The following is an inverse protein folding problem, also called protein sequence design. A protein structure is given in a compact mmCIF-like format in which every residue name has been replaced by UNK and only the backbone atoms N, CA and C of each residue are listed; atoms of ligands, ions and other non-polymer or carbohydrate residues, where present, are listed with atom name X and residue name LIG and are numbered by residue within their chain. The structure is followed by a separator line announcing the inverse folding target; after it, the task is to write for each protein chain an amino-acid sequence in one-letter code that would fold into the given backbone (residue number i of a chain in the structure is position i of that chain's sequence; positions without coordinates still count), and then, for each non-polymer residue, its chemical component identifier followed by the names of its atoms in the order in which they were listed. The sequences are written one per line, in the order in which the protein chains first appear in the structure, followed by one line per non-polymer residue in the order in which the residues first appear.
data_IF_326105710036
#
_entry.id   IF_326105710036
#
_cell.length_a   1.000
_cell.length_b   1.000
_cell.length_c   1.000
_cell.angle_alpha   90.00
_cell.angle_beta   90.00
_cell.angle_gamma   90.00
#
_symmetry.space_group_name_H-M   'P 1'
#
loop_
_entity.id
_entity.type
_entity.pdbx_description
1 polymer ?
#
# COMPACT_ATOMS: atom_id res chain seq x y z
N UNK A 1 -26.15 3.79 5.56
CA UNK A 1 -24.91 4.54 6.22
C UNK A 1 -23.41 3.61 5.70
N UNK A 2 -23.22 2.56 5.54
CA UNK A 2 -22.17 1.46 4.51
C UNK A 2 -22.32 2.23 3.28
N UNK A 3 -23.09 2.86 2.77
CA UNK A 3 -23.05 3.72 1.10
C UNK A 3 -21.85 4.85 1.31
N UNK A 4 -22.50 5.53 1.68
CA UNK A 4 -21.43 6.81 2.40
C UNK A 4 -20.03 6.71 2.59
N UNK A 5 -19.63 5.80 3.47
CA UNK A 5 -18.48 5.21 3.83
C UNK A 5 -17.69 4.65 2.55
N UNK A 6 -18.17 3.74 1.73
CA UNK A 6 -17.36 3.75 0.55
C UNK A 6 -17.20 4.53 -0.69
N UNK A 7 -18.41 5.18 -0.70
CA UNK A 7 -18.17 6.40 -1.22
C UNK A 7 -16.64 7.38 -1.14
N UNK A 8 -16.52 7.65 -0.04
CA UNK A 8 -16.02 8.51 0.95
C UNK A 8 -14.42 7.73 0.46
N UNK A 9 -14.45 6.66 0.55
CA UNK A 9 -12.92 5.74 0.50
C UNK A 9 -12.64 5.97 -1.58
N UNK A 10 -13.75 5.47 -1.83
CA UNK A 10 -13.47 5.51 -3.15
C UNK A 10 -12.85 6.91 -3.97
N UNK A 11 -13.48 8.27 -3.60
CA UNK A 11 -12.63 9.36 -3.70
C UNK A 11 -11.65 9.59 -3.02
N UNK A 12 -11.24 8.99 -2.30
CA UNK A 12 -10.13 8.61 -1.82
C UNK A 12 -8.68 7.90 -2.45
N UNK A 13 -9.11 6.83 -2.78
CA UNK A 13 -8.48 6.06 -4.01
C UNK A 13 -8.39 7.05 -4.98
N UNK A 14 -9.53 7.39 -5.97
CA UNK A 14 -9.40 8.32 -6.74
C UNK A 14 -8.48 9.48 -7.21
N UNK A 15 -8.30 10.22 -5.60
CA UNK A 15 -7.37 11.06 -5.11
C UNK A 15 -6.21 10.44 -4.90
N UNK A 16 -5.30 8.98 -4.45
CA UNK A 16 -4.36 8.59 -4.99
C UNK A 16 -4.05 8.44 -6.11
N UNK A 17 -4.62 7.72 -6.73
CA UNK A 17 -4.43 7.29 -8.45
C UNK A 17 -4.52 8.46 -9.75
N UNK A 18 -5.16 10.01 -8.94
CA UNK A 18 -5.10 11.24 -9.52
C UNK A 18 -3.45 11.38 -9.75
N UNK A 19 -3.27 11.58 -8.52
CA UNK A 19 -2.05 12.32 -7.78
C UNK A 19 -1.17 11.24 -8.71
N UNK A 20 -0.87 9.98 -8.28
CA UNK A 20 -0.02 9.04 -9.29
C UNK A 20 -0.26 8.16 -10.66
N UNK A 21 -0.37 9.39 -11.57
CA UNK A 21 -1.66 9.08 -12.71
C UNK A 21 -0.39 9.20 -13.40
N UNK A 22 0.83 8.11 -13.40
CA UNK A 22 1.87 7.95 -14.13
C UNK A 22 0.95 6.21 -14.83
N UNK A 23 0.81 6.73 -16.36
CA UNK A 23 0.22 5.38 -17.23
C UNK A 23 0.88 4.36 -17.40
N UNK A 24 0.88 3.29 -15.86
CA UNK A 24 1.52 2.48 -15.75
C UNK A 24 1.10 1.11 -17.04
N UNK A 25 1.93 0.94 -18.25
CA UNK A 25 1.78 0.39 -19.46
C UNK A 25 1.92 -0.98 -19.21
N UNK A 26 0.82 -2.12 -18.74
CA UNK A 26 0.59 -3.21 -18.71
C UNK A 26 2.13 -3.84 -19.49
N UNK A 27 3.21 -4.22 -18.65
CA UNK A 27 4.09 -4.99 -19.18
C UNK A 27 4.71 -6.10 -18.14
N UNK A 28 4.69 -7.04 -18.56
CA UNK A 28 5.22 -8.49 -17.62
C UNK A 28 6.86 -8.55 -17.23
N UNK A 29 7.01 -7.06 -17.01
CA UNK A 29 8.83 -7.08 -16.22
C UNK A 29 9.05 -7.51 -15.26
N UNK A 30 8.68 -8.84 -14.78
CA UNK A 30 9.83 -9.61 -13.55
C UNK A 30 10.95 -8.96 -13.07
N UNK A 31 11.44 -8.46 -14.07
CA UNK A 31 12.65 -7.52 -13.96
C UNK A 31 12.50 -5.70 -12.99
N UNK A 32 11.70 -5.25 -13.19
CA UNK A 32 11.04 -3.97 -12.37
C UNK A 32 10.41 -4.14 -11.38
N UNK A 33 10.28 -5.55 -10.88
CA UNK A 33 9.86 -6.00 -9.51
C UNK A 33 10.60 -5.08 -8.44
N UNK A 34 10.02 -3.87 -7.48
CA UNK A 34 10.43 -3.52 -6.60
C UNK A 34 10.71 -4.16 -5.47
N UNK A 35 10.58 -5.81 -5.45
CA UNK A 35 11.21 -6.62 -4.31
C UNK A 35 12.70 -7.07 -5.31
N UNK A 36 12.95 -7.08 -5.95
CA UNK A 36 14.28 -7.91 -7.09
C UNK A 36 15.48 -7.32 -6.13
N UNK A 37 15.27 -5.97 -5.91
CA UNK A 37 16.64 -4.90 -5.82
C UNK A 37 17.39 -5.42 -4.80
N UNK A 38 16.88 -6.68 -3.24
CA UNK A 38 17.84 -6.83 -2.18
C UNK A 38 17.90 -6.05 -1.32
N UNK A 39 17.04 -5.35 -1.14
CA UNK A 39 16.87 -4.45 0.25
C UNK A 39 15.62 -4.68 0.71
N UNK A 40 14.98 -3.93 1.68
CA UNK A 40 14.10 -3.82 2.41
C UNK A 40 12.59 -3.47 1.37
N UNK A 41 11.49 -4.59 2.03
CA UNK A 41 10.16 -4.22 1.33
C UNK A 41 9.40 -4.34 2.00
N UNK A 42 8.10 -3.29 2.16
CA UNK A 42 7.03 -3.18 3.09
C UNK A 42 5.71 -3.25 2.19
N UNK A 43 5.13 -3.95 1.88
CA UNK A 43 3.53 -3.71 1.76
C UNK A 43 2.43 -4.15 1.94
N UNK A 44 0.94 -3.74 1.60
CA UNK A 44 -0.27 -4.73 2.29
C UNK A 44 -0.50 -5.21 0.40
N UNK A 45 -0.71 -6.51 0.71
CA UNK A 45 -1.05 -7.13 -0.33
C UNK A 45 -2.27 -7.06 -1.28
N UNK A 46 -1.81 -7.20 -2.40
CA UNK A 46 -3.14 -7.20 -3.48
C UNK A 46 -4.53 -7.77 -2.96
N UNK A 47 -4.37 -8.86 -2.67
CA UNK A 47 -5.87 -9.88 -2.19
C UNK A 47 -6.55 -9.29 -1.00
N UNK A 48 -5.74 -8.79 -0.02
CA UNK A 48 -6.28 -7.96 1.43
C UNK A 48 -6.72 -6.83 0.76
N UNK A 49 -5.97 -5.76 -0.19
CA UNK A 49 -6.58 -4.56 -0.52
C UNK A 49 -7.55 -5.31 -1.38
N UNK A 50 -8.01 -5.57 -2.30
CA UNK A 50 -8.83 -6.04 -3.17
C UNK A 50 -10.37 -6.71 -1.41
N UNK A 51 -10.29 -7.24 -0.52
CA UNK A 51 -11.08 -7.67 -0.17
C UNK A 51 -12.05 -6.33 0.74
N UNK A 52 -10.87 -5.27 1.56
CA UNK A 52 -11.40 -4.53 2.14
C UNK A 52 -11.93 -2.69 1.05
N UNK A 53 -11.40 -2.76 -0.12
CA UNK A 53 -11.69 -1.91 -1.04
C UNK A 53 -12.43 -2.18 -2.73
N UNK A 54 -12.43 -3.24 -2.91
CA UNK A 54 -13.08 -3.56 -4.22
C UNK A 54 -11.64 -3.55 -4.84
N UNK A 55 -10.81 -2.97 -4.74
CA UNK A 55 -10.06 -2.74 -5.81
C UNK A 55 -8.47 -3.84 -5.53
N UNK A 56 -7.87 -4.24 -6.80
CA UNK A 56 -6.76 -4.97 -7.05
C UNK A 56 -5.32 -4.64 -7.34
N UNK A 57 -4.86 -4.01 -6.03
CA UNK A 57 -3.77 -3.26 -6.06
C UNK A 57 -3.04 -3.62 -5.13
N UNK A 58 -1.42 -3.82 -4.97
CA UNK A 58 -0.57 -3.89 -3.57
C UNK A 58 -0.38 -2.33 -3.41
N UNK A 59 -0.25 -2.05 -1.51
CA UNK A 59 -0.10 -0.68 -1.21
C UNK A 59 1.65 -0.78 -0.32
N UNK A 60 2.37 0.62 -0.83
CA UNK A 60 3.72 -0.06 -0.26
C UNK A 60 4.39 0.88 0.52
N UNK A 61 4.05 0.89 1.58
CA UNK A 61 4.98 1.45 2.79
C UNK A 61 6.90 1.94 2.33
N UNK A 62 7.17 0.68 2.10
CA UNK A 62 8.54 0.82 2.04
C UNK A 62 9.03 0.24 0.81
N UNK A 63 9.46 0.55 0.08
CA UNK A 63 10.63 -0.07 -1.01
C UNK A 63 11.97 0.08 -1.79
N UNK A 64 12.99 -0.73 -1.70
CA UNK A 64 14.54 -0.47 -1.96
C UNK A 64 15.24 0.39 -0.48
N UNK A 65 14.56 -0.18 0.41
CA UNK A 65 14.94 0.33 1.78
C UNK A 65 14.65 1.52 2.22
N UNK A 66 13.69 2.47 1.04
CA UNK A 66 13.19 3.86 1.47
C UNK A 66 11.96 3.84 1.68
N UNK A 67 11.35 4.50 2.46
CA UNK A 67 9.85 5.04 3.30
C UNK A 67 9.30 5.55 1.86
N UNK A 68 7.70 5.21 0.94
CA UNK A 68 7.60 5.65 0.10
C UNK A 68 6.81 7.42 0.00
N UNK A 69 6.83 8.33 -0.38
CA UNK A 69 7.11 9.56 -0.23
C UNK A 69 5.75 9.55 0.56
N UNK A 70 4.68 9.55 -0.10
CA UNK A 70 2.96 9.53 0.58
C UNK A 70 3.07 9.25 1.97
N UNK A 71 4.03 9.01 2.81
CA UNK A 71 3.61 8.63 4.24
C UNK A 71 4.47 9.71 4.94
N UNK A 72 5.75 10.40 4.17
CA UNK A 72 6.31 11.66 4.72
C UNK A 72 5.14 12.71 4.58
N UNK A 73 3.87 12.62 3.80
CA UNK A 73 3.29 13.90 3.96
C UNK A 73 2.95 13.97 5.57
N UNK A 74 2.58 15.50 5.41
CA UNK A 74 2.01 15.85 7.24
C UNK A 74 0.87 15.83 7.32
N UNK A 75 0.04 15.30 6.14
CA UNK A 75 -1.37 15.50 6.12
C UNK A 75 -1.70 13.98 5.41
N UNK A 76 -1.15 12.90 5.45
CA UNK A 76 -1.21 11.32 5.04
C UNK A 76 -2.35 10.58 6.24
N UNK A 77 -2.53 10.94 7.39
CA UNK A 77 -3.48 10.69 8.44
C UNK A 77 -4.75 11.13 7.70
N UNK A 78 -5.17 12.55 7.42
CA UNK A 78 -6.46 13.10 7.25
C UNK A 78 -6.96 12.17 5.81
N UNK A 79 -5.86 11.70 5.24
CA UNK A 79 -5.96 10.44 3.87
C UNK A 79 -6.33 9.11 4.31
N UNK A 80 -5.98 8.86 5.64
CA UNK A 80 -6.12 7.23 5.99
C UNK A 80 -8.04 7.08 5.69
N UNK A 81 -8.08 5.44 5.26
CA UNK A 81 -9.42 5.08 5.64
C UNK A 81 -9.75 4.30 6.67
N UNK A 82 -10.60 4.70 7.31
CA UNK A 82 -11.28 4.11 8.16
C UNK A 82 -11.33 2.93 8.70
N UNK A 83 -10.50 1.90 9.44
CA UNK A 83 -10.95 0.43 9.32
C UNK A 83 -12.18 -0.22 9.55
N UNK A 84 -13.32 -0.63 8.78
CA UNK A 84 -14.13 -1.25 9.90
C UNK A 84 -14.30 -1.67 10.74
N UNK A 85 -15.19 -2.04 11.51
CA UNK A 85 -14.82 -2.63 12.75
C UNK A 85 -15.20 -4.01 12.54
N UNK A 86 -15.52 -4.63 11.67
CA UNK A 86 -16.01 -6.13 10.88
C UNK A 86 -14.00 -6.48 10.72
N UNK A 87 -13.12 -5.76 10.79
CA UNK A 87 -11.59 -6.08 10.19
C UNK A 87 -11.12 -6.23 11.44
N UNK A 88 -10.45 -7.02 12.16
CA UNK A 88 -10.09 -7.52 13.48
C UNK A 88 -8.23 -7.06 13.05
N UNK A 89 -8.28 -7.19 12.60
CA UNK A 89 -6.50 -7.29 11.79
C UNK A 89 -6.63 -6.99 9.93
N UNK A 90 -5.00 -6.03 10.12
CA UNK A 90 -4.08 -6.02 9.18
C UNK A 90 -3.29 -6.70 8.71
N UNK A 91 -2.76 -7.55 7.52
CA UNK A 91 -1.33 -8.01 7.63
C UNK A 91 -0.70 -7.30 6.66
N UNK A 92 0.35 -6.67 7.39
CA UNK A 92 1.55 -6.31 6.46
C UNK A 92 2.75 -7.96 5.72
N UNK A 93 2.71 -7.50 4.76
CA UNK A 93 3.71 -8.43 4.06
C UNK A 93 4.92 -7.36 4.09
N UNK A 94 6.47 -8.35 4.51
CA UNK A 94 7.94 -7.83 4.16
C UNK A 94 8.09 -8.53 3.56
N UNK A 95 9.76 -8.04 2.88
CA UNK A 95 10.76 -9.09 2.50
C UNK A 95 11.90 -8.23 2.89
N UNK A 96 12.76 -9.12 3.54
CA UNK A 96 14.31 -8.33 4.12
C UNK A 96 15.35 -8.97 2.52
N UNK A 97 15.47 -8.19 1.86
CA UNK A 97 16.72 -9.01 0.82
C UNK A 97 17.91 -9.71 2.00
N UNK A 98 19.28 -9.42 1.28
CA UNK A 98 20.39 -9.97 1.33
C UNK A 98 20.85 -9.40 2.95
N UNK A 99 20.87 -8.25 3.48
CA UNK A 99 21.04 -7.63 4.55
C UNK A 99 20.03 -8.33 5.17
N UNK A 100 20.50 -8.98 6.55
CA UNK A 100 19.79 -8.90 7.95
C UNK A 100 18.85 -7.61 8.47
N UNK A 101 17.62 -7.68 8.19
CA UNK A 101 17.29 -6.32 8.59
C UNK A 101 16.47 -7.38 9.96
N UNK A 102 16.70 -6.31 11.74
CA UNK A 102 15.75 -6.87 12.76
C UNK A 102 14.34 -5.63 12.83
N UNK A 103 13.08 -5.86 12.79
CA UNK A 103 12.16 -5.41 13.39
C UNK A 103 11.82 -5.76 14.77
N UNK A 104 11.53 -4.31 15.05
CA UNK A 104 11.24 -3.99 16.38
C UNK A 104 9.60 -3.94 16.83
N UNK A 105 8.95 -4.68 17.38
CA UNK A 105 7.61 -4.57 17.60
C UNK A 105 7.07 -4.43 19.06
N UNK A 106 6.79 -2.72 19.22
CA UNK A 106 6.67 -2.58 20.87
C UNK A 106 5.61 -2.52 21.19
#
# INVERSE_FOLDING_TARGET
MLELRYASCQVFVILILLVNAIPRHNRNDHKNDPRNNGDLALWIDEKQVKMFSGMAMEIYAIVNGNVLPYILDPNFEKYLPVIPAEVGYVNFTWKSGVKKTTCFVN
#
